data_IF_215330950897
#
_entry.id   IF_215330950897
#
_cell.length_a   1.000
_cell.length_b   1.000
_cell.length_c   1.000
_cell.angle_alpha   90.00
_cell.angle_beta   90.00
_cell.angle_gamma   90.00
#
_symmetry.space_group_name_H-M   'P 1'
#
loop_
_entity.id
_entity.type
_entity.pdbx_description
1 polymer ?
#
# COMPACT_ATOMS: atom_id res chain seq x y z
N UNK A 1 -6.27 -2.90 -21.86
CA UNK A 1 -5.12 -2.99 -20.68
C UNK A 1 -5.21 -2.31 -19.87
N UNK A 2 -5.33 -2.68 -18.69
CA UNK A 2 -5.16 -2.30 -17.09
C UNK A 2 -3.96 -1.84 -17.20
N UNK A 3 -3.42 -0.48 -16.61
CA UNK A 3 -2.07 0.07 -16.59
C UNK A 3 -1.81 -0.92 -14.95
N UNK A 4 -0.31 -1.62 -15.21
CA UNK A 4 -0.02 -2.06 -13.64
C UNK A 4 -0.13 -1.08 -12.76
N UNK A 5 0.28 0.13 -13.19
CA UNK A 5 0.38 1.39 -11.85
C UNK A 5 -0.20 2.37 -12.69
N UNK A 6 -0.14 3.31 -11.31
CA UNK A 6 -0.48 5.35 -11.90
C UNK A 6 0.47 5.51 -10.72
N UNK A 7 1.19 6.64 -11.26
CA UNK A 7 1.87 7.78 -10.14
C UNK A 7 0.75 9.18 -10.59
N UNK A 8 0.46 9.54 -9.22
CA UNK A 8 -0.42 11.04 -9.07
C UNK A 8 0.30 11.98 -8.71
N UNK A 9 0.65 12.61 -9.41
CA UNK A 9 1.65 14.11 -8.69
C UNK A 9 0.25 14.73 -7.78
N UNK A 10 1.23 15.25 -6.64
CA UNK A 10 0.26 16.42 -6.13
C UNK A 10 0.74 18.16 -6.92
N UNK A 11 -0.42 18.14 -6.63
CA UNK A 11 -0.44 19.45 -7.08
C UNK A 11 0.63 20.83 -5.78
N UNK A 12 1.26 21.26 -6.01
CA UNK A 12 2.18 22.35 -5.31
C UNK A 12 1.04 23.45 -5.13
N UNK A 13 0.75 23.87 -3.95
CA UNK A 13 -0.24 25.16 -3.36
C UNK A 13 0.52 26.51 -2.93
N UNK A 14 1.58 25.91 -1.84
CA UNK A 14 2.35 27.14 -1.06
C UNK A 14 3.47 26.63 -1.13
N UNK A 15 4.57 27.33 -1.13
CA UNK A 15 6.01 26.84 -0.32
C UNK A 15 6.48 28.71 0.41
N UNK A 16 6.93 28.13 1.31
CA UNK A 16 7.35 29.33 2.15
C UNK A 16 8.22 28.86 3.27
N UNK A 17 8.78 29.37 3.73
CA UNK A 17 9.88 29.41 5.06
C UNK A 17 9.54 27.79 5.88
N UNK A 18 10.20 26.58 5.27
CA UNK A 18 9.68 25.24 6.51
C UNK A 18 8.11 25.02 6.20
N UNK A 19 6.97 25.53 5.64
CA UNK A 19 6.09 25.08 5.24
C UNK A 19 5.71 24.90 3.82
N UNK A 20 5.86 23.82 3.41
CA UNK A 20 5.14 23.38 2.17
C UNK A 20 3.75 22.35 1.84
N UNK A 21 2.91 23.24 1.05
CA UNK A 21 1.79 22.94 1.01
C UNK A 21 0.91 22.05 0.12
N UNK A 22 0.60 20.91 -0.38
CA UNK A 22 0.45 20.19 -1.72
C UNK A 22 -0.47 19.92 -1.15
N UNK A 23 -1.46 19.72 -2.71
CA UNK A 23 -2.71 19.08 -2.74
C UNK A 23 -2.80 17.54 -3.70
N UNK A 24 -3.17 16.79 -3.26
CA UNK A 24 -4.13 15.94 -3.83
C UNK A 24 -5.51 16.20 -5.11
N UNK A 25 -5.63 16.00 -6.02
CA UNK A 25 -6.89 16.91 -6.49
C UNK A 25 -8.24 15.13 -6.75
N UNK A 26 -8.67 15.37 -5.80
CA UNK A 26 -9.79 14.68 -5.43
C UNK A 26 -10.49 13.36 -6.62
N UNK A 27 -10.51 14.44 -8.04
CA UNK A 27 -10.73 13.72 -8.78
C UNK A 27 -9.98 12.88 -10.00
N UNK A 28 -8.59 13.08 -9.36
CA UNK A 28 -7.18 12.06 -9.73
C UNK A 28 -7.39 10.41 -8.84
N UNK A 29 -8.59 10.03 -7.99
CA UNK A 29 -8.91 9.21 -7.32
C UNK A 29 -10.63 9.04 -7.31
N UNK A 30 -10.82 8.31 -8.55
CA UNK A 30 -12.51 7.86 -8.41
C UNK A 30 -13.24 7.75 -7.44
N UNK A 31 -12.57 6.90 -5.95
CA UNK A 31 -13.33 6.93 -5.12
C UNK A 31 -12.45 6.95 -3.83
N UNK A 32 -13.11 7.11 -2.85
CA UNK A 32 -12.32 6.82 -1.58
C UNK A 32 -12.94 5.99 -0.46
N UNK A 33 -13.13 4.50 -0.33
CA UNK A 33 -13.77 4.09 0.52
C UNK A 33 -13.39 3.53 2.12
N UNK A 34 -11.35 3.67 1.66
CA UNK A 34 -11.06 3.91 3.38
C UNK A 34 -9.73 4.48 3.30
N UNK A 35 -9.35 4.56 4.73
CA UNK A 35 -8.53 5.85 4.48
C UNK A 35 -7.59 4.84 5.49
N UNK A 36 -6.51 4.32 5.34
CA UNK A 36 -5.38 3.69 6.26
C UNK A 36 -4.18 4.55 6.60
N UNK A 37 -4.27 4.17 7.74
CA UNK A 37 -3.02 4.85 7.86
C UNK A 37 -1.87 3.82 8.43
N UNK A 38 -0.63 3.55 7.92
CA UNK A 38 0.04 2.41 8.18
C UNK A 38 1.77 2.78 8.72
N UNK A 39 2.52 2.69 9.64
CA UNK A 39 3.65 2.91 10.18
C UNK A 39 3.90 1.50 10.26
N UNK A 40 5.30 1.62 9.68
CA UNK A 40 6.55 0.77 9.41
C UNK A 40 7.73 0.99 10.11
N UNK A 41 8.06 0.38 11.48
CA UNK A 41 9.33 0.52 11.89
C UNK A 41 10.98 0.57 10.80
N UNK A 42 11.87 0.97 11.20
CA UNK A 42 13.00 0.81 10.43
C UNK A 42 13.21 -0.69 10.09
N UNK A 43 13.79 -0.80 9.06
CA UNK A 43 13.74 -2.06 8.00
C UNK A 43 12.70 -2.92 7.86
N UNK A 44 11.48 -2.94 8.34
CA UNK A 44 10.48 -3.39 8.52
C UNK A 44 10.25 -3.88 7.15
N UNK A 45 9.72 -5.59 6.50
CA UNK A 45 9.32 -6.22 5.85
C UNK A 45 7.98 -6.29 5.74
N UNK A 46 7.21 -6.57 4.80
CA UNK A 46 5.57 -6.34 5.15
C UNK A 46 5.35 -7.22 3.42
N UNK A 47 4.58 -8.36 3.38
CA UNK A 47 4.76 -8.84 4.96
C UNK A 47 5.60 -9.95 5.05
N UNK A 48 6.02 -10.04 6.15
CA UNK A 48 7.29 -10.73 6.63
C UNK A 48 7.97 -11.98 6.30
N UNK A 49 8.42 -12.72 6.83
CA UNK A 49 8.81 -14.06 6.28
C UNK A 49 7.74 -14.94 6.60
N UNK A 50 7.66 -15.93 6.46
CA UNK A 50 6.64 -17.43 6.39
C UNK A 50 7.82 -18.61 6.39
N UNK A 51 7.88 -19.18 8.01
CA UNK A 51 9.09 -20.03 8.19
C UNK A 51 8.55 -21.25 8.36
N UNK A 52 7.16 -21.35 8.91
CA UNK A 52 6.36 -23.00 8.64
C UNK A 52 6.34 -23.33 7.43
N UNK A 53 6.41 -22.94 6.68
CA UNK A 53 6.44 -23.57 5.37
C UNK A 53 7.71 -24.15 4.47
N UNK A 54 7.29 -25.26 3.57
CA UNK A 54 8.51 -25.80 2.96
C UNK A 54 8.64 -25.87 1.61
N UNK A 55 9.36 -25.21 1.05
CA UNK A 55 10.59 -24.42 2.11
C UNK A 55 10.37 -22.87 2.14
N UNK A 56 10.61 -22.51 3.59
CA UNK A 56 10.71 -20.91 3.65
C UNK A 56 10.82 -20.06 2.60
N UNK A 57 9.30 -19.08 3.01
CA UNK A 57 9.25 -17.90 1.94
C UNK A 57 9.64 -16.87 2.85
N UNK A 58 10.91 -16.04 2.28
CA UNK A 58 11.81 -14.60 2.74
C UNK A 58 10.68 -13.46 2.63
N UNK A 59 10.14 -13.77 1.27
CA UNK A 59 10.16 -12.56 0.52
C UNK A 59 8.28 -12.29 0.29
N UNK A 60 7.62 -13.16 0.89
CA UNK A 60 6.26 -13.25 0.14
C UNK A 60 5.76 -12.00 -0.05
N UNK A 61 4.08 -12.03 -1.37
CA UNK A 61 3.46 -11.08 -1.35
C UNK A 61 1.71 -10.99 -1.05
N UNK A 62 1.88 -9.81 -0.69
CA UNK A 62 0.24 -9.53 -0.46
C UNK A 62 -0.19 -9.29 -1.71
N UNK A 63 -1.92 -9.37 -2.02
CA UNK A 63 -2.71 -8.91 -3.18
C UNK A 63 -4.15 -9.25 -2.75
N UNK A 64 -4.71 -7.96 -2.90
CA UNK A 64 -6.04 -7.40 -2.14
C UNK A 64 -6.84 -7.81 -3.32
N UNK A 65 -7.89 -8.73 -3.31
CA UNK A 65 -8.69 -9.08 -4.29
C UNK A 65 -9.86 -8.01 -4.95
N UNK A 66 -9.96 -6.99 -4.14
CA UNK A 66 -11.34 -5.99 -4.34
C UNK A 66 -10.72 -4.45 -3.89
N UNK A 67 -9.99 -4.49 -3.64
CA UNK A 67 -9.24 -2.85 -2.98
C UNK A 67 -8.04 -2.68 -3.92
N UNK A 68 -7.97 -1.45 -4.40
CA UNK A 68 -7.11 -0.20 -5.13
C UNK A 68 -6.48 -0.19 -4.14
N UNK A 69 -4.89 0.12 -3.87
CA UNK A 69 -4.08 0.70 -3.21
C UNK A 69 -4.01 2.49 -3.96
N UNK A 70 -3.82 3.26 -2.99
CA UNK A 70 -3.31 4.47 -3.59
C UNK A 70 -2.60 5.10 -2.07
N UNK A 71 -1.43 4.46 -2.29
CA UNK A 71 -0.64 4.94 -1.65
C UNK A 71 0.35 6.49 -1.53
N UNK A 72 0.37 6.80 -0.50
CA UNK A 72 0.80 8.44 0.03
C UNK A 72 1.95 8.02 0.75
N UNK A 73 3.36 8.32 1.02
CA UNK A 73 4.75 8.22 1.69
C UNK A 73 4.49 9.65 2.15
N UNK A 74 4.38 9.81 3.56
CA UNK A 74 4.38 10.98 4.31
C UNK A 74 5.90 11.42 5.21
N UNK A 75 6.61 10.15 5.48
CA UNK A 75 7.76 10.11 6.07
C UNK A 75 8.71 8.72 5.78
N UNK A 76 9.72 9.21 5.88
CA UNK A 76 10.55 7.77 5.55
C UNK A 76 10.58 6.88 4.32
N UNK A 77 11.24 6.16 3.81
CA UNK A 77 11.09 5.53 2.51
C UNK A 77 10.63 4.25 2.50
N UNK A 78 9.98 3.82 1.08
CA UNK A 78 9.23 2.68 0.94
C UNK A 78 10.18 2.01 -0.35
N UNK A 79 10.56 0.80 -0.55
CA UNK A 79 10.92 -0.25 -1.45
C UNK A 79 9.93 -0.74 -1.83
N UNK A 80 8.97 -0.55 -2.62
CA UNK A 80 7.86 -1.74 -2.75
C UNK A 80 7.93 -2.36 -4.35
N UNK A 81 8.08 -3.51 -4.44
CA UNK A 81 7.62 -4.55 -5.36
C UNK A 81 6.32 -4.37 -6.05
N UNK A 82 5.89 -4.51 -7.17
CA UNK A 82 4.62 -4.96 -7.56
C UNK A 82 4.85 -5.76 -8.99
N UNK A 83 3.66 -6.98 -9.01
CA UNK A 83 3.75 -7.44 -9.92
C UNK A 83 2.20 -7.96 -10.43
N UNK A 84 1.61 -8.16 -11.72
CA UNK A 84 0.49 -8.35 -12.03
C UNK A 84 0.36 -9.59 -12.76
N UNK A 85 0.28 -10.89 -12.36
CA UNK A 85 0.12 -12.05 -13.10
C UNK A 85 -0.32 -13.08 -14.58
N UNK A 86 -0.98 -12.10 -15.03
CA UNK A 86 -2.19 -12.01 -16.06
C UNK A 86 -1.02 -11.49 -17.35
N UNK A 87 -0.10 -10.47 -17.23
CA UNK A 87 0.88 -9.82 -17.91
C UNK A 87 1.98 -10.45 -17.57
N UNK A 88 2.47 -10.52 -16.66
CA UNK A 88 3.46 -10.86 -16.10
C UNK A 88 4.36 -9.85 -16.29
N UNK A 89 3.97 -8.58 -15.90
CA UNK A 89 4.34 -7.19 -15.76
C UNK A 89 4.96 -7.09 -14.34
N UNK A 90 6.46 -6.53 -14.05
CA UNK A 90 6.35 -6.03 -12.49
C UNK A 90 6.96 -4.84 -12.83
N UNK A 91 7.28 -4.00 -11.66
CA UNK A 91 7.96 -2.58 -11.52
C UNK A 91 8.27 -2.57 -9.43
N UNK A 92 9.36 -2.09 -9.10
CA UNK A 92 9.71 -1.75 -8.16
C UNK A 92 9.92 0.01 -8.02
N UNK A 93 9.62 0.49 -7.46
CA UNK A 93 10.08 1.73 -6.75
C UNK A 93 10.54 2.01 -5.23
N UNK A 94 11.10 3.23 -5.47
CA UNK A 94 11.19 3.98 -4.42
C UNK A 94 10.73 4.79 -4.30
N UNK A 95 10.00 5.10 -2.91
CA UNK A 95 8.77 6.35 -2.38
C UNK A 95 9.33 6.95 -1.40
N UNK A 96 9.51 8.84 -1.69
CA UNK A 96 9.54 8.92 0.00
C UNK A 96 8.64 10.06 -0.28
N UNK A 97 8.35 11.35 0.59
CA UNK A 97 7.91 11.96 0.76
C UNK A 97 7.73 13.04 -0.46
N UNK A 98 8.96 13.61 -1.16
CA UNK A 98 9.41 14.10 -2.21
C UNK A 98 9.89 13.53 -3.70
N UNK A 99 9.86 12.15 -3.75
CA UNK A 99 10.55 11.97 -5.02
C UNK A 99 9.82 10.12 -5.17
N UNK A 100 9.35 9.74 -6.39
CA UNK A 100 9.12 8.53 -6.70
C UNK A 100 10.36 8.34 -7.66
N UNK A 101 11.23 7.26 -7.39
CA UNK A 101 12.38 6.46 -8.07
C UNK A 101 11.38 4.95 -8.99
N UNK A 102 11.67 4.61 -10.36
CA UNK A 102 11.20 3.11 -10.74
C UNK A 102 12.38 2.63 -11.08
N UNK A 103 12.50 0.80 -11.02
CA UNK A 103 13.99 0.64 -11.22
C UNK A 103 14.94 1.18 -11.38
N UNK A 104 15.29 1.98 -10.33
CA UNK A 104 15.95 2.60 -9.78
C UNK A 104 16.95 3.84 -10.35
N UNK A 105 15.42 4.30 -11.33
CA UNK A 105 15.66 5.89 -12.03
C UNK A 105 14.91 6.43 -11.43
N UNK A 106 15.35 7.99 -10.83
CA UNK A 106 14.03 8.70 -10.79
C UNK A 106 13.23 9.37 -11.81
N UNK A 107 11.98 8.46 -11.46
CA UNK A 107 10.64 9.24 -12.34
C UNK A 107 9.60 9.87 -11.99
N UNK A 108 9.96 10.91 -10.67
CA UNK A 108 9.14 12.04 -10.56
C UNK A 108 10.17 12.20 -9.62
N UNK A 109 9.97 13.68 -10.15
CA UNK A 109 10.91 14.84 -8.42
C UNK A 109 10.22 15.80 -8.17
N UNK A 110 8.96 15.37 -6.82
CA UNK A 110 8.05 15.86 -6.68
C UNK A 110 7.12 14.71 -5.15
N UNK A 111 6.42 15.16 -4.58
CA UNK A 111 5.73 14.49 -4.30
C UNK A 111 4.20 13.64 -4.72
N UNK A 112 3.99 12.87 -4.29
CA UNK A 112 3.05 11.95 -5.13
C UNK A 112 2.82 10.78 -4.88
N UNK A 113 1.39 10.16 -5.02
CA UNK A 113 0.60 9.15 -4.98
C UNK A 113 1.24 7.75 -5.92
N UNK A 114 1.62 6.52 -5.56
CA UNK A 114 1.64 5.35 -6.19
C UNK A 114 0.74 4.26 -6.17
N UNK A 115 -0.17 4.03 -7.14
CA UNK A 115 -1.80 3.83 -7.59
C UNK A 115 -0.94 2.27 -7.64
N UNK A 116 -1.92 1.35 -7.34
CA UNK A 116 -1.94 -0.16 -8.30
C UNK A 116 -3.50 -0.77 -7.80
N UNK A 117 -3.37 -1.51 -9.03
CA UNK A 117 -4.93 -1.84 -8.78
C UNK A 117 -5.14 -3.56 -8.43
N UNK A 118 -6.48 -3.84 -7.73
CA UNK A 118 -6.33 -4.83 -6.88
C UNK A 118 -6.23 -5.74 -8.11
N UNK A 119 -6.00 -7.27 -7.50
CA UNK A 119 -4.98 -8.35 -8.01
C UNK A 119 -3.92 -8.03 -8.45
N UNK A 120 -3.16 -6.86 -8.52
CA UNK A 120 -1.76 -6.56 -8.05
C UNK A 120 -1.07 -7.00 -7.11
N UNK A 121 0.09 -8.07 -7.20
CA UNK A 121 0.89 -8.81 -5.88
C UNK A 121 1.47 -7.65 -5.21
N UNK A 122 1.54 -7.46 -4.30
CA UNK A 122 2.86 -5.95 -4.04
C UNK A 122 3.30 -6.64 -2.59
N UNK A 123 4.75 -5.94 -2.25
CA UNK A 123 5.15 -6.39 -1.23
C UNK A 123 6.25 -5.14 -0.89
N UNK A 124 6.54 -5.09 0.31
CA UNK A 124 7.15 -3.45 0.75
C UNK A 124 8.53 -3.98 1.86
N UNK A 125 9.47 -2.70 1.54
CA UNK A 125 10.66 -2.80 2.81
C UNK A 125 10.55 -1.17 3.45
N UNK A 126 10.86 -1.03 4.31
CA UNK A 126 10.91 0.39 4.75
C UNK A 126 12.37 0.77 4.80
N UNK A 127 12.54 1.96 5.13
CA UNK A 127 13.93 2.29 4.61
C UNK A 127 14.21 2.30 6.34
N UNK A 128 15.69 2.79 6.81
CA UNK A 128 16.59 2.96 8.15
C UNK A 128 15.76 3.44 8.85
N UNK A 129 15.13 5.00 8.74
CA UNK A 129 14.28 4.86 9.30
C UNK A 129 12.80 5.03 9.62
N UNK A 130 12.71 3.32 8.90
CA UNK A 130 11.17 3.88 8.82
C UNK A 130 10.22 3.96 7.80
N UNK A 131 8.69 4.26 7.97
CA UNK A 131 8.34 5.22 6.97
C UNK A 131 7.12 4.99 7.52
N UNK A 132 6.23 6.14 7.17
CA UNK A 132 4.58 6.48 7.62
C UNK A 132 4.21 6.56 6.30
N UNK A 133 3.01 6.38 5.96
CA UNK A 133 2.11 6.81 4.93
C UNK A 133 0.57 6.57 5.05
N UNK A 134 -0.04 6.74 4.38
CA UNK A 134 -1.51 6.95 4.00
C UNK A 134 -2.03 6.33 2.67
N UNK A 135 -2.88 5.37 2.77
CA UNK A 135 -3.84 4.62 1.67
C UNK A 135 -4.92 4.93 1.22
N UNK A 136 -5.37 5.75 0.35
CA UNK A 136 -6.90 6.28 0.17
C UNK A 136 -7.62 4.89 -0.84
N UNK A 137 -7.95 3.53 0.20
CA UNK A 137 -8.30 2.64 -0.29
C UNK A 137 -9.80 2.92 -1.00
N UNK A 138 -9.23 2.24 -2.32
CA UNK A 138 -10.65 2.16 -3.33
C UNK A 138 -11.14 0.79 -3.52
N UNK A 139 -12.37 0.60 -3.24
CA UNK A 139 -12.81 -0.76 -3.10
C UNK A 139 -14.09 -1.47 -3.77
N UNK A 140 -13.75 -2.48 -4.26
CA UNK A 140 -15.06 -3.15 -5.26
C UNK A 140 -15.98 -3.76 -4.58
N UNK A 141 -16.86 -4.29 -5.10
CA UNK A 141 -17.92 -5.03 -5.04
C UNK A 141 -17.55 -6.02 -4.14
N UNK A 142 -15.97 -6.44 -4.55
CA UNK A 142 -15.75 -7.71 -4.17
C UNK A 142 -14.55 -7.77 -2.98
N UNK A 143 -14.23 -6.90 -2.44
CA UNK A 143 -13.69 -6.10 -1.17
C UNK A 143 -14.24 -7.03 -0.20
N UNK A 144 -13.36 -8.01 0.63
CA UNK A 144 -13.64 -8.79 1.97
C UNK A 144 -12.63 -8.64 2.63
N UNK A 145 -12.37 -8.01 3.87
CA UNK A 145 -11.77 -7.83 4.99
C UNK A 145 -11.01 -8.90 5.34
N UNK A 146 -11.12 -10.13 5.13
CA UNK A 146 -11.30 -11.08 5.64
C UNK A 146 -9.80 -11.69 4.63
N UNK A 147 -10.65 -11.63 3.66
CA UNK A 147 -8.82 -12.04 2.66
C UNK A 147 -8.36 -10.98 2.22
N UNK A 148 -8.10 -9.63 2.53
CA UNK A 148 -7.74 -8.60 2.06
C UNK A 148 -6.34 -8.52 2.59
N UNK A 149 -5.64 -9.42 3.51
CA UNK A 149 -4.16 -8.85 4.28
C UNK A 149 -3.75 -10.92 3.72
N UNK A 150 -4.19 -11.45 2.45
CA UNK A 150 -3.68 -12.98 2.69
C UNK A 150 -2.43 -12.88 2.13
N UNK A 151 -1.37 -13.66 2.28
CA UNK A 151 -0.25 -14.00 2.25
C UNK A 151 0.19 -15.00 1.32
N UNK A 152 0.49 -14.47 0.08
CA UNK A 152 0.91 -15.85 -0.88
C UNK A 152 2.71 -16.07 -1.21
N UNK A 153 3.09 -17.20 -1.57
CA UNK A 153 4.48 -17.37 -2.66
C UNK A 153 3.73 -16.73 -3.58
N UNK A 154 4.56 -16.65 -4.30
CA UNK A 154 4.50 -16.09 -5.97
C UNK A 154 5.84 -16.24 -7.00
N UNK A 155 5.12 -17.29 -7.43
CA UNK A 155 6.56 -17.36 -8.87
C UNK A 155 6.17 -16.09 -9.56
N UNK A 156 7.51 -15.32 -9.94
CA UNK A 156 7.36 -14.01 -10.90
C UNK A 156 7.44 -14.12 -12.21
N UNK A 157 8.29 -15.84 -12.61
CA UNK A 157 8.72 -16.02 -13.69
C UNK A 157 7.59 -17.07 -14.68
N UNK A 158 6.61 -17.94 -14.03
CA UNK A 158 5.47 -18.27 -13.96
C UNK A 158 4.15 -17.60 -14.34
N UNK A 159 4.29 -16.60 -12.95
CA UNK A 159 2.88 -16.33 -12.65
C UNK A 159 2.01 -17.30 -12.03
N UNK A 160 2.46 -18.06 -11.12
CA UNK A 160 2.05 -19.32 -10.60
C UNK A 160 2.04 -18.72 -8.98
N UNK A 161 0.77 -18.96 -8.32
CA UNK A 161 0.87 -18.49 -6.97
C UNK A 161 0.25 -19.44 -5.97
N UNK A 162 0.37 -19.55 -4.76
CA UNK A 162 -0.19 -20.01 -3.72
C UNK A 162 -0.54 -19.72 -2.48
N UNK A 163 -1.56 -19.32 -1.80
CA UNK A 163 -1.84 -19.35 -0.73
C UNK A 163 -1.32 -19.47 0.84
N UNK A 164 -0.03 -18.91 1.30
CA UNK A 164 0.80 -19.39 2.58
C UNK A 164 -0.53 -19.00 3.97
N UNK A 165 -0.89 -18.06 4.19
CA UNK A 165 -1.25 -17.31 5.43
C UNK A 165 -2.98 -16.57 5.17
N UNK A 166 -3.73 -17.00 5.82
CA UNK A 166 -4.89 -16.71 5.60
C UNK A 166 -4.60 -15.20 6.41
N UNK A 167 -5.28 -14.09 5.91
CA UNK A 167 -5.46 -12.44 6.50
C UNK A 167 -6.17 -12.09 7.77
N UNK A 168 -6.91 -13.43 7.80
CA UNK A 168 -7.46 -13.01 8.88
C UNK A 168 -7.34 -13.31 10.48
N UNK A 169 -5.93 -14.13 10.02
CA UNK A 169 -5.46 -15.04 11.39
C UNK A 169 -4.56 -13.70 11.86
N UNK A 170 -4.36 -12.61 11.46
CA UNK A 170 -3.47 -11.26 12.27
C UNK A 170 -4.05 -10.14 12.53
N UNK A 171 -5.54 -10.81 11.83
CA UNK A 171 -6.81 -9.91 12.33
C UNK A 171 -7.27 -9.66 13.73
N UNK A 172 -7.11 -8.47 15.02
CA UNK A 172 -7.79 -8.53 15.87
C UNK A 172 -9.49 -8.85 15.79
N UNK A 173 -10.23 -8.54 17.00
CA UNK A 173 -11.24 -8.77 16.33
C UNK A 173 -11.79 -7.36 16.17
N UNK A 174 -12.62 -7.40 15.36
CA UNK A 174 -12.58 -6.10 14.15
C UNK A 174 -14.10 -5.43 14.91
N UNK A 175 -14.51 -5.75 16.27
CA UNK A 175 -15.42 -4.97 17.00
C UNK A 175 -14.89 -3.78 17.21
N UNK A 176 -15.41 -2.63 16.42
CA UNK A 176 -14.80 -1.27 16.59
C UNK A 176 -15.37 -0.64 17.88
N UNK A 177 -14.36 -1.19 18.84
CA UNK A 177 -15.23 -0.13 20.32
C UNK A 177 -14.11 1.45 20.27
N UNK A 178 -15.29 2.04 20.39
CA UNK A 178 -14.26 3.48 20.89
C UNK A 178 -14.17 3.30 22.15
N UNK A 179 -12.82 3.70 22.32
CA UNK A 179 -12.63 3.41 24.14
C UNK A 179 -13.06 4.55 24.88
N UNK A 180 -13.89 5.43 24.43
CA UNK A 180 -14.54 5.98 25.09
C UNK A 180 -16.03 6.58 24.32
N UNK A 181 -17.26 6.86 25.72
CA UNK A 181 -18.25 7.29 24.94
C UNK A 181 -18.50 8.28 24.78
N UNK A 182 -18.09 8.99 25.50
CA UNK A 182 -17.99 10.74 24.97
C UNK A 182 -17.59 10.93 23.34
N UNK A 183 -16.80 10.40 22.67
CA UNK A 183 -16.28 10.25 21.71
C UNK A 183 -17.57 10.52 20.57
N UNK A 184 -18.18 8.94 20.89
CA UNK A 184 -19.92 9.16 20.83
C UNK A 184 -20.54 10.06 20.22
N UNK A 185 -20.63 11.13 21.21
CA UNK A 185 -21.57 12.15 21.42
C UNK A 185 -20.91 12.81 20.23
N UNK A 186 -19.63 13.32 19.89
CA UNK A 186 -19.08 14.30 18.73
C UNK A 186 -19.85 13.87 17.60
N UNK A 187 -19.99 12.41 17.26
CA UNK A 187 -20.70 11.82 15.75
C UNK A 187 -22.14 11.86 15.70
N UNK A 188 -22.70 12.65 16.57
CA UNK A 188 -23.88 12.81 16.31
C UNK A 188 -24.50 14.29 15.95
N UNK A 189 -24.39 14.83 15.32
CA UNK A 189 -24.76 15.48 14.50
C UNK A 189 -25.93 15.29 13.27
#
# INVERSE_FOLDING_TARGET
MSRLYRIIPMRILRRTPGVKFDEMVPSDIPKIDGIDRVIHGANSISPGPIDDCTPPVQRPWYMHPGQDDNLMVLAGTRYIDIYEPKSKQKASFIVTPEKVYKNDKLYFDGPAMVVWPAGVFHRIISGEEGSISVNFSTRTKKFDLSNNFNIYDLCTETGDYKLLKDGSEDQPDLTYEYPNENIKSLFKS
#
